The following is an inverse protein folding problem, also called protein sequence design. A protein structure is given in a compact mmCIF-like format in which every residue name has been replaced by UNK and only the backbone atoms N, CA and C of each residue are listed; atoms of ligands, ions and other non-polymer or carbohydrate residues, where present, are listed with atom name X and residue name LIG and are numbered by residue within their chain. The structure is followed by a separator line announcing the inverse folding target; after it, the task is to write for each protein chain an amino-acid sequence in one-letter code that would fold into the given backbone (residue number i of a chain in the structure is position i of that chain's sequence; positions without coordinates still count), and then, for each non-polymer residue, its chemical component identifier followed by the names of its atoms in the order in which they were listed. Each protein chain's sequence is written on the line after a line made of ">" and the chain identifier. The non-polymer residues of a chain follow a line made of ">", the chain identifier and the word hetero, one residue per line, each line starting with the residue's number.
data_IF_859515409759
#
_entry.id   IF_859515409759
#
_cell.length_a   1.000
_cell.length_b   1.000
_cell.length_c   1.000
_cell.angle_alpha   90.00
_cell.angle_beta   90.00
_cell.angle_gamma   90.00
#
_symmetry.space_group_name_H-M   'P 1'
#
loop_
_entity.id
_entity.type
_entity.pdbx_description
1 polymer ?
#
# COMPACT_ATOMS: atom_id res chain seq x y z
N UNK A 1 -15.86 -9.72 -2.53
CA UNK A 1 -15.74 -9.90 -3.66
C UNK A 1 -14.94 -10.94 -4.47
N UNK A 2 -14.98 -11.62 -5.43
CA UNK A 2 -14.32 -12.99 -6.24
C UNK A 2 -13.15 -12.60 -6.60
N UNK A 3 -12.47 -13.61 -6.92
CA UNK A 3 -11.01 -13.68 -7.63
C UNK A 3 -11.09 -12.71 -8.91
N UNK A 4 -11.77 -12.99 -9.37
CA UNK A 4 -11.82 -12.13 -10.51
C UNK A 4 -12.09 -10.88 -10.85
N UNK A 5 -13.21 -10.56 -9.79
CA UNK A 5 -13.32 -9.05 -9.52
C UNK A 5 -12.12 -8.33 -9.23
N UNK A 6 -11.00 -9.04 -8.15
CA UNK A 6 -9.76 -8.87 -7.32
C UNK A 6 -9.24 -8.11 -8.63
N UNK A 7 -9.05 -9.16 -9.44
CA UNK A 7 -7.98 -8.98 -10.38
C UNK A 7 -8.03 -8.22 -11.63
N UNK A 8 -9.17 -7.71 -11.58
CA UNK A 8 -9.89 -6.73 -12.56
C UNK A 8 -9.31 -5.36 -11.96
N UNK A 9 -9.71 -5.33 -10.73
CA UNK A 9 -9.61 -3.98 -9.78
C UNK A 9 -8.09 -3.91 -9.60
N UNK A 10 -7.11 -4.74 -9.61
CA UNK A 10 -5.23 -4.66 -9.65
C UNK A 10 -4.84 -4.43 -10.79
N UNK A 11 -5.80 -4.78 -12.00
CA UNK A 11 -5.60 -4.09 -13.39
C UNK A 11 -5.72 -2.70 -13.57
N UNK A 12 -6.64 -2.38 -12.80
CA UNK A 12 -7.15 -0.57 -12.96
C UNK A 12 -5.83 0.05 -12.55
N UNK A 13 -4.81 -0.42 -11.91
CA UNK A 13 -3.67 0.48 -11.06
C UNK A 13 -2.34 0.06 -11.68
N UNK A 14 -2.38 -0.75 -12.57
CA UNK A 14 -1.18 -1.29 -13.38
C UNK A 14 -0.16 -0.08 -13.75
N UNK A 15 0.88 -0.18 -14.03
CA UNK A 15 1.59 1.31 -13.89
C UNK A 15 1.55 2.50 -13.45
N UNK A 16 1.31 2.25 -12.07
CA UNK A 16 0.75 3.55 -10.95
C UNK A 16 1.77 3.63 -10.41
N UNK A 17 1.40 4.57 -9.14
CA UNK A 17 2.38 4.75 -8.24
C UNK A 17 1.65 4.65 -6.51
N UNK A 18 2.02 3.89 -6.06
CA UNK A 18 2.18 4.03 -3.87
C UNK A 18 2.20 4.84 -3.85
N UNK A 19 1.69 5.69 -2.84
CA UNK A 19 2.24 6.95 -2.23
C UNK A 19 1.93 6.85 -0.59
N UNK A 20 1.49 6.10 -0.13
CA UNK A 20 1.59 5.34 1.16
C UNK A 20 0.66 4.19 1.40
N UNK A 21 0.93 3.03 2.37
CA UNK A 21 0.21 1.80 2.74
C UNK A 21 0.42 1.45 4.30
N UNK A 22 0.12 1.05 4.63
CA UNK A 22 -0.03 0.42 6.39
C UNK A 22 -1.17 -0.19 6.40
N UNK A 23 -1.69 -0.43 8.24
CA UNK A 23 -3.33 -1.10 8.19
C UNK A 23 -4.03 0.60 8.58
N UNK A 24 -4.72 0.31 8.33
CA UNK A 24 -6.06 1.70 8.64
C UNK A 24 -6.07 1.79 10.04
N UNK A 25 -6.69 3.32 10.54
CA UNK A 25 -6.26 3.46 12.08
C UNK A 25 -7.05 2.63 13.11
N UNK A 26 -7.77 1.66 12.41
CA UNK A 26 -8.72 0.49 13.20
C UNK A 26 -8.08 -0.53 13.22
N UNK A 27 -6.91 -0.35 12.87
CA UNK A 27 -5.71 -1.66 12.90
C UNK A 27 -6.48 -2.88 12.65
N UNK A 28 -7.18 -2.83 11.71
CA UNK A 28 -7.69 -4.44 11.59
C UNK A 28 -7.61 -4.51 9.68
N UNK A 29 -8.04 -3.40 8.85
CA UNK A 29 -7.85 -3.26 7.39
C UNK A 29 -6.69 -2.79 6.98
N UNK A 30 -5.93 -2.97 5.96
CA UNK A 30 -5.04 -2.57 5.38
C UNK A 30 -4.98 -1.59 4.32
N UNK A 31 -4.71 -0.42 4.25
CA UNK A 31 -4.72 0.50 2.73
C UNK A 31 -3.68 0.24 2.39
N UNK A 32 -3.71 0.49 0.71
CA UNK A 32 -2.93 0.91 -0.10
C UNK A 32 -3.95 2.28 -0.90
N UNK A 33 -2.47 3.12 -0.95
CA UNK A 33 -3.20 4.61 -1.72
C UNK A 33 -2.38 5.00 -2.98
N UNK A 34 -3.05 4.50 -3.91
CA UNK A 34 -2.45 4.82 -4.85
C UNK A 34 -2.82 6.03 -5.92
N UNK A 35 -1.67 7.19 -6.66
CA UNK A 35 -1.66 7.74 -6.82
C UNK A 35 -2.05 7.59 -8.84
N UNK A 36 -2.86 7.43 -9.20
CA UNK A 36 -2.99 6.89 -10.45
C UNK A 36 -3.52 8.02 -11.68
N UNK A 37 -2.40 8.38 -12.17
CA UNK A 37 -1.91 8.94 -13.74
C UNK A 37 -2.63 8.27 -15.08
N UNK A 38 -3.14 9.41 -15.72
CA UNK A 38 -3.54 8.91 -17.22
C UNK A 38 -2.72 9.79 -17.86
N UNK A 39 -2.71 9.07 -19.30
CA UNK A 39 -2.00 9.86 -20.47
C UNK A 39 -1.75 11.34 -20.57
N UNK A 40 -0.85 11.98 -20.24
CA UNK A 40 -1.05 13.14 -20.36
C UNK A 40 -1.02 14.30 -21.46
N UNK A 41 -1.55 13.33 -22.30
CA UNK A 41 -1.94 13.79 -23.28
C UNK A 41 -3.36 13.42 -23.28
N UNK A 42 -4.20 13.03 -22.71
CA UNK A 42 -5.41 12.88 -22.10
C UNK A 42 -6.18 13.98 -21.49
N UNK A 43 -5.63 14.73 -20.77
CA UNK A 43 -6.28 15.74 -19.85
C UNK A 43 -6.72 15.22 -18.88
N UNK A 44 -6.70 14.18 -18.77
CA UNK A 44 -7.41 13.47 -17.48
C UNK A 44 -6.49 13.73 -16.23
N UNK A 45 -6.98 14.58 -15.27
CA UNK A 45 -6.43 14.81 -14.04
C UNK A 45 -6.14 13.48 -13.07
N UNK A 46 -5.12 13.70 -12.60
CA UNK A 46 -4.69 12.39 -11.86
C UNK A 46 -5.43 12.37 -10.30
N UNK A 47 -5.71 10.91 -10.18
CA UNK A 47 -6.55 11.13 -9.28
C UNK A 47 -5.95 10.05 -7.51
N UNK A 48 -6.32 10.30 -6.32
CA UNK A 48 -5.92 9.21 -5.25
C UNK A 48 -6.61 8.47 -5.09
N UNK A 49 -6.73 6.87 -5.01
CA UNK A 49 -7.17 6.30 -4.37
C UNK A 49 -7.45 5.07 -3.70
N UNK A 50 -7.82 4.66 -2.76
CA UNK A 50 -7.41 4.12 -1.89
C UNK A 50 -7.98 2.84 -1.76
N UNK A 51 -7.30 1.58 -2.09
CA UNK A 51 -7.24 0.11 -1.81
C UNK A 51 -7.23 -0.42 -0.48
N UNK A 52 -8.25 -0.59 -0.09
CA UNK A 52 -8.70 -1.05 1.48
C UNK A 52 -9.02 -2.76 1.06
N UNK A 53 -7.85 -3.35 1.83
CA UNK A 53 -7.96 -4.58 1.97
C UNK A 53 -8.81 -5.00 3.59
N UNK A 54 -9.76 -5.43 3.65
CA UNK A 54 -10.87 -5.48 4.85
C UNK A 54 -10.27 -6.98 5.51
N UNK A 55 -10.44 -6.99 6.67
CA UNK A 55 -9.91 -8.12 7.48
C UNK A 55 -8.36 -8.66 6.77
N UNK A 56 -7.65 -7.57 7.14
CA UNK A 56 -5.76 -7.90 6.67
C UNK A 56 -5.56 -8.71 7.75
N UNK A 57 -5.85 -10.14 7.78
CA UNK A 57 -5.02 -11.14 8.85
C UNK A 57 -2.99 -11.22 8.79
N UNK A 58 -2.83 -10.60 7.35
CA UNK A 58 -1.40 -10.93 7.71
C UNK A 58 -1.24 -9.63 6.70
N UNK A 59 0.31 -8.91 7.21
CA UNK A 59 0.38 -7.55 6.26
C UNK A 59 2.17 -7.76 6.34
N UNK A 60 2.92 -8.40 5.25
CA UNK A 60 4.64 -8.36 5.21
C UNK A 60 5.03 -7.58 4.39
N UNK A 61 6.13 -6.82 4.41
CA UNK A 61 6.81 -5.93 3.93
C UNK A 61 7.89 -6.55 3.43
N UNK A 62 8.81 -6.32 2.20
CA UNK A 62 10.42 -6.61 2.69
C UNK A 62 10.71 -5.53 1.13
N UNK A 63 12.17 -4.80 0.96
CA UNK A 63 12.39 -4.10 0.57
C UNK A 63 12.46 -4.95 -1.35
N UNK A 64 12.19 -3.79 -2.10
CA UNK A 64 12.49 -4.24 -3.56
C UNK A 64 14.09 -3.97 -3.99
N UNK A 65 14.51 -2.89 -3.68
CA UNK A 65 16.09 -2.49 -3.58
C UNK A 65 17.12 -3.05 -3.17
N UNK A 66 18.07 -3.18 -4.63
CA UNK A 66 18.69 -4.51 -4.18
C UNK A 66 19.84 -3.77 -2.88
N UNK A 67 20.56 -4.81 -2.33
CA UNK A 67 21.29 -4.80 -1.00
C UNK A 67 22.42 -3.76 -1.53
N UNK A 68 23.08 -3.77 -2.20
CA UNK A 68 24.01 -2.57 -2.96
C UNK A 68 23.28 -1.46 -3.71
N UNK A 69 22.11 -1.08 -3.89
CA UNK A 69 21.55 0.15 -4.23
C UNK A 69 21.25 0.43 -2.70
N UNK A 70 20.70 -0.43 -1.87
CA UNK A 70 20.22 0.20 -0.12
C UNK A 70 21.50 1.16 0.10
N UNK A 71 22.71 0.60 0.35
CA UNK A 71 23.89 0.61 0.49
C UNK A 71 24.29 2.20 0.14
N UNK A 72 23.55 2.58 -0.79
CA UNK A 72 23.87 3.98 -1.97
C UNK A 72 22.82 4.95 -0.90
N UNK A 73 21.69 4.01 -0.86
CA UNK A 73 20.12 4.36 0.19
C UNK A 73 20.14 5.18 1.17
N UNK A 74 21.22 4.90 1.85
CA UNK A 74 21.34 5.57 3.41
C UNK A 74 22.01 7.14 3.25
N UNK A 75 22.07 7.75 2.78
CA UNK A 75 22.34 8.77 2.33
C UNK A 75 21.17 9.71 2.98
N UNK A 76 20.61 10.33 4.15
CA UNK A 76 19.96 11.44 4.07
C UNK A 76 19.45 12.65 3.54
N UNK A 77 20.40 13.04 2.61
CA UNK A 77 20.49 13.74 1.54
C UNK A 77 19.14 13.27 0.60
N UNK A 78 18.87 11.87 0.77
CA UNK A 78 18.56 11.15 -0.53
C UNK A 78 16.82 11.06 0.17
N UNK A 79 16.71 11.94 1.04
CA UNK A 79 15.13 12.15 1.69
C UNK A 79 14.41 13.43 1.38
N UNK A 80 15.52 14.27 0.37
CA UNK A 80 15.06 15.18 -0.47
C UNK A 80 14.94 15.24 -1.89
N UNK A 81 14.20 15.13 -2.67
CA UNK A 81 14.08 15.14 -4.10
C UNK A 81 14.88 16.35 -4.99
N UNK A 82 14.74 17.16 -4.67
CA UNK A 82 14.99 18.31 -5.30
C UNK A 82 17.11 18.66 -4.62
N UNK A 83 17.20 17.95 -3.40
CA UNK A 83 18.52 18.63 -2.86
C UNK A 83 19.13 16.84 -3.23
N UNK A 84 18.69 15.77 -3.53
CA UNK A 84 19.62 14.41 -4.55
C UNK A 84 19.34 14.84 -5.92
N UNK A 85 18.92 15.66 -6.42
CA UNK A 85 18.84 15.57 -7.91
C UNK A 85 19.97 16.75 -8.10
N UNK A 86 20.10 18.04 -7.09
CA UNK A 86 21.08 18.68 -7.48
C UNK A 86 22.22 18.73 -7.45
N UNK A 87 22.84 17.72 -6.47
CA UNK A 87 23.99 17.04 -5.56
C UNK A 87 23.96 15.72 -7.01
N UNK A 88 23.64 15.32 -7.94
CA UNK A 88 23.42 14.20 -8.67
C UNK A 88 23.60 13.00 -7.88
N UNK A 89 23.13 12.79 -6.52
CA UNK A 89 23.50 11.90 -5.80
C UNK A 89 22.84 9.96 -6.62
N UNK A 90 24.04 9.21 -6.09
CA UNK A 90 23.21 7.96 -6.58
C UNK A 90 22.76 7.14 -5.24
N UNK A 91 21.48 6.63 -6.05
CA UNK A 91 20.87 5.53 -4.93
C UNK A 91 19.34 5.78 -5.56
N UNK A 92 18.40 5.13 -4.30
CA UNK A 92 16.81 5.12 -4.28
C UNK A 92 16.85 6.75 -3.39
N UNK A 93 15.91 7.40 -4.34
CA UNK A 93 15.84 8.92 -4.05
C UNK A 93 14.21 8.35 -3.31
N UNK A 94 14.34 8.40 -2.08
CA UNK A 94 13.33 8.28 -1.18
C UNK A 94 12.34 9.51 -0.88
N UNK A 95 13.14 10.79 -0.86
CA UNK A 95 12.19 11.87 -1.59
C UNK A 95 11.26 12.30 -2.74
N UNK A 96 11.20 11.44 -3.40
CA UNK A 96 10.02 11.43 -4.47
C UNK A 96 8.88 11.01 -3.92
N UNK A 97 8.49 10.48 -2.42
CA UNK A 97 7.65 10.33 -1.66
C UNK A 97 6.48 9.21 -2.68
N UNK A 98 6.74 8.58 -3.72
CA UNK A 98 6.21 7.30 -4.39
C UNK A 98 7.30 5.98 -4.83
N UNK A 99 6.59 5.19 -4.68
CA UNK A 99 6.58 4.18 -5.25
C UNK A 99 6.19 3.20 -6.65
N UNK A 100 6.95 3.27 -7.57
CA UNK A 100 6.32 2.41 -8.96
C UNK A 100 5.90 1.13 -8.96
N UNK A 101 4.39 1.01 -8.79
CA UNK A 101 3.74 -0.01 -9.05
C UNK A 101 3.82 -0.95 -9.74
N UNK A 102 5.02 -1.79 -9.94
CA UNK A 102 5.44 -2.18 -11.31
C UNK A 102 6.08 -3.79 -10.69
N UNK A 103 6.01 -4.68 -11.54
CA UNK A 103 5.23 -5.15 -12.40
C UNK A 103 3.59 -5.42 -11.86
N UNK A 104 3.12 -4.82 -10.16
CA UNK A 104 1.93 -4.60 -10.16
C UNK A 104 1.50 -5.22 -8.81
N UNK A 105 -0.13 -5.27 -8.75
CA UNK A 105 -0.84 -6.05 -7.66
C UNK A 105 -1.34 -7.83 -8.48
N UNK A 106 -1.19 -8.35 -7.70
CA UNK A 106 -1.27 -9.61 -8.59
C UNK A 106 -1.80 -10.93 -7.10
N UNK A 107 -2.70 -11.40 -7.37
CA UNK A 107 -3.34 -12.80 -6.54
C UNK A 107 -2.68 -13.96 -6.68
N UNK A 108 -2.46 -14.63 -5.67
CA UNK A 108 -1.36 -15.67 -5.31
C UNK A 108 -2.24 -17.07 -5.54
N UNK A 109 -2.51 -17.20 -6.32
CA UNK A 109 -3.17 -18.79 -6.97
C UNK A 109 -2.73 -19.75 -5.91
N UNK A 110 -3.66 -20.44 -4.97
CA UNK A 110 -3.57 -21.41 -4.07
C UNK A 110 -3.02 -21.11 -3.14
N UNK A 111 -3.00 -20.20 -2.82
CA UNK A 111 -2.31 -19.47 -0.90
C UNK A 111 -2.88 -20.51 0.07
N UNK A 112 -2.03 -21.22 0.64
CA UNK A 112 -1.91 -21.92 1.79
C UNK A 112 -2.82 -21.37 3.00
N UNK A 113 -2.65 -20.56 3.39
CA UNK A 113 -2.73 -19.33 4.54
C UNK A 113 -3.96 -18.95 4.20
N UNK A 114 -4.08 -18.16 2.84
CA UNK A 114 -5.37 -17.60 2.68
C UNK A 114 -6.78 -19.06 2.66
N UNK A 115 -6.37 -20.19 2.51
CA UNK A 115 -7.18 -21.36 2.53
C UNK A 115 -7.45 -21.89 3.91
N UNK A 116 -6.48 -22.11 4.81
CA UNK A 116 -6.40 -22.01 6.22
C UNK A 116 -7.37 -21.00 6.47
N UNK A 117 -7.10 -19.93 6.96
CA UNK A 117 -8.16 -18.33 7.67
C UNK A 117 -9.44 -18.96 6.85
N UNK A 118 -9.90 -18.85 5.55
CA UNK A 118 -11.17 -19.21 5.03
C UNK A 118 -11.53 -20.06 5.76
N UNK A 119 -11.30 -21.38 6.25
CA UNK A 119 -11.67 -22.98 6.50
C UNK A 119 -11.99 -22.65 7.78
N UNK A 120 -11.19 -21.71 8.71
CA UNK A 120 -11.24 -21.23 10.45
C UNK A 120 -12.11 -20.60 9.98
N UNK A 121 -12.54 -19.18 9.31
CA UNK A 121 -13.27 -18.25 9.62
C UNK A 121 -14.82 -18.49 8.84
N UNK A 122 -14.93 -19.40 7.83
CA UNK A 122 -16.27 -19.53 7.05
C UNK A 122 -16.47 -18.64 5.75
N UNK A 123 -15.07 -17.50 5.96
CA UNK A 123 -15.69 -16.80 4.79
C UNK A 123 -14.37 -16.98 3.90
N UNK A 124 -14.67 -15.91 2.31
CA UNK A 124 -13.16 -16.20 1.77
C UNK A 124 -12.23 -15.58 2.16
N UNK A 125 -10.68 -15.74 1.68
CA UNK A 125 -9.98 -14.99 2.35
C UNK A 125 -8.74 -15.57 0.65
N UNK A 126 -8.09 -14.95 0.57
CA UNK A 126 -7.16 -14.21 -0.80
C UNK A 126 -5.92 -13.50 -0.14
N UNK A 127 -4.80 -14.08 -1.14
CA UNK A 127 -3.48 -13.75 -0.76
C UNK A 127 -3.07 -12.58 -2.11
N UNK A 128 -2.74 -11.62 -1.55
CA UNK A 128 -2.02 -10.75 -2.93
C UNK A 128 -0.59 -10.62 -2.77
N UNK A 129 0.09 -9.81 -3.63
CA UNK A 129 1.57 -10.08 -3.91
C UNK A 129 1.57 -8.32 -4.38
N UNK A 130 1.60 -7.41 -3.93
CA UNK A 130 2.42 -5.95 -4.48
C UNK A 130 3.82 -5.79 -4.59
N UNK A 131 3.75 -5.62 -6.04
CA UNK A 131 5.10 -5.35 -6.37
C UNK A 131 5.73 -4.38 -6.61
N UNK A 132 6.47 -3.51 -6.44
CA UNK A 132 7.17 -2.37 -6.36
C UNK A 132 8.27 -2.05 -6.46
N UNK A 133 9.07 -0.50 -7.15
CA UNK A 133 10.45 -0.50 -6.78
C UNK A 133 10.94 -0.09 -5.73
N UNK A 134 10.71 -0.07 -4.27
CA UNK A 134 10.47 0.31 -3.11
C UNK A 134 10.41 -0.64 -2.17
N UNK A 135 9.64 -1.11 -2.26
CA UNK A 135 8.79 -2.15 -1.17
C UNK A 135 7.78 -2.68 -2.12
N UNK A 136 8.12 -4.25 -1.21
CA UNK A 136 7.15 -5.44 -1.86
C UNK A 136 5.95 -5.66 -1.06
N UNK A 137 4.66 -5.92 -1.20
CA UNK A 137 4.12 -6.01 0.29
C UNK A 137 2.98 -7.73 -0.29
N UNK A 138 3.59 -8.34 0.67
CA UNK A 138 2.36 -9.66 0.24
C UNK A 138 1.28 -9.21 1.76
N UNK A 139 -0.10 -9.82 1.39
CA UNK A 139 -1.32 -9.09 2.15
C UNK A 139 -2.61 -10.42 2.28
N UNK A 140 -2.79 -10.92 3.42
CA UNK A 140 -3.79 -11.61 3.07
C UNK A 140 -5.16 -11.34 4.00
N UNK A 141 -6.03 -11.21 3.35
CA UNK A 141 -7.01 -10.22 3.72
C UNK A 141 -8.71 -11.46 3.09
N UNK A 142 -9.29 -10.48 3.46
CA UNK A 142 -11.02 -11.19 2.54
C UNK A 142 -11.49 -10.34 1.42
N UNK A 143 -11.80 -8.77 1.29
CA UNK A 143 -12.40 -8.36 0.47
C UNK A 143 -11.78 -7.28 -0.16
N UNK A 144 -12.10 -6.55 -0.72
CA UNK A 144 -11.30 -5.24 -1.31
C UNK A 144 -12.02 -4.43 -1.50
N UNK A 145 -11.98 -2.83 -0.82
CA UNK A 145 -12.94 -1.65 -0.95
C UNK A 145 -12.11 -0.80 -1.70
N UNK A 146 -12.21 -0.52 -2.76
CA UNK A 146 -11.55 0.69 -3.74
C UNK A 146 -12.56 2.06 -3.58
N UNK A 147 -12.18 3.35 -3.50
CA UNK A 147 -12.61 3.76 -2.96
C UNK A 147 -11.98 5.91 -3.51
N UNK A 148 -12.32 6.80 -4.02
CA UNK A 148 -11.14 8.08 -4.53
C UNK A 148 -11.11 8.24 -3.38
N UNK A 149 -10.05 9.17 -2.70
CA UNK A 149 -9.81 9.90 -1.86
C UNK A 149 -9.12 11.60 -2.42
N UNK A 150 -10.13 12.52 -1.34
CA UNK A 150 -9.80 13.85 -1.71
C UNK A 150 -8.38 14.45 -1.28
N UNK A 151 -7.34 15.52 -1.61
CA UNK A 151 -6.17 16.16 -1.60
C UNK A 151 -6.72 16.38 0.22
N UNK A 152 -5.70 16.60 0.84
CA UNK A 152 -5.45 16.55 2.27
C UNK A 152 -6.59 15.75 3.24
N UNK A 153 -6.99 14.33 2.82
CA UNK A 153 -7.46 13.39 3.24
C UNK A 153 -5.71 12.48 4.25
N UNK A 154 -6.03 12.71 5.35
CA UNK A 154 -5.25 12.05 6.26
C UNK A 154 -5.55 10.80 6.62
N UNK A 155 -4.50 9.57 6.35
CA UNK A 155 -4.97 8.10 6.65
C UNK A 155 -4.79 7.81 7.95
N UNK A 156 -4.22 8.56 9.34
CA UNK A 156 -4.36 8.37 10.30
C UNK A 156 -3.74 9.62 10.94
N UNK A 157 -4.00 9.74 12.04
CA UNK A 157 -4.16 11.15 13.57
C UNK A 157 -3.88 10.93 14.79
N UNK A 158 -2.31 11.43 15.12
CA UNK A 158 -2.63 11.05 16.36
C UNK A 158 -3.67 12.22 17.42
N UNK A 159 -4.78 11.56 18.26
CA UNK A 159 -5.60 12.55 18.98
C UNK A 159 -4.66 12.92 20.04
N UNK A 160 -5.45 14.08 20.61
CA UNK A 160 -4.38 14.72 21.47
C UNK A 160 -4.58 14.31 23.06
N UNK A 161 -5.59 13.80 23.33
CA UNK A 161 -6.25 13.00 24.60
C UNK A 161 -5.64 11.14 24.49
N UNK A 162 -5.10 10.96 24.12
CA UNK A 162 -5.26 9.47 23.15
C UNK A 162 -6.53 8.81 22.75
N UNK A 163 -6.58 7.21 22.47
CA UNK A 163 -7.79 6.98 22.37
C UNK A 163 -8.40 7.30 23.41
N UNK A 164 -9.94 7.15 23.15
CA UNK A 164 -11.51 7.49 24.37
C UNK A 164 -11.66 5.92 24.67
N UNK A 165 -11.05 5.13 25.20
CA UNK A 165 -11.13 4.08 25.58
C UNK A 165 -10.95 4.11 27.14
N UNK A 166 -12.31 3.77 28.21
CA UNK A 166 -12.19 3.44 29.40
C UNK A 166 -12.27 1.68 29.65
N UNK A 167 -11.03 2.05 30.81
CA UNK A 167 -11.37 0.56 31.50
C UNK A 167 -12.69 -0.10 31.87
N UNK A 168 -12.94 -1.22 31.30
CA UNK A 168 -13.60 -2.09 32.25
C UNK A 168 -13.89 -1.96 33.72
N UNK A 169 -13.96 -1.40 34.43
CA UNK A 169 -13.60 -1.17 35.73
C UNK A 169 -13.97 -0.30 36.53
N UNK A 170 -13.02 0.89 35.75
CA UNK A 170 -13.40 2.65 36.45
C UNK A 170 -14.23 3.54 36.26
N UNK A 171 -14.85 2.95 37.36
CA UNK A 171 -16.27 4.31 37.62
C UNK A 171 -15.94 5.04 38.73
#
# INVERSE_FOLDING_TARGET
>A
MNSDDLSAKFEEVFDQSIVFHGFAEHLRDYDVFVYATADPRTGIRPEYLRYRFTHCVRADTRTAVSPEVWGWSLDERLLDHQVAVDLGLEGYVWGVNFQVLYPGMTLVEGSPEAAEWSARLGIPFHEARIETNGHNLELVFSDLVVSKVEPGFAPFSIPQDGPDFKWPGES
#
